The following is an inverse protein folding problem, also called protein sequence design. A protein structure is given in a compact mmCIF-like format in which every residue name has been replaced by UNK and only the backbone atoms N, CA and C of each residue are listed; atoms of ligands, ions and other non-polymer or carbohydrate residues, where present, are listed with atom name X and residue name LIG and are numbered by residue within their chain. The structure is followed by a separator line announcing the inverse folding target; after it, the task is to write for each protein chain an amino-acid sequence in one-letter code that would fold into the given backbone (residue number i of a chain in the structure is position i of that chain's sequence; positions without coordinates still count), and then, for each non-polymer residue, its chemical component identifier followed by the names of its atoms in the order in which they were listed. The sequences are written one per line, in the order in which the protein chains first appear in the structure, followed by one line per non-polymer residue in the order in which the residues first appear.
data_IF_545030655042
#
_entry.id   IF_545030655042
#
_cell.length_a   1.000
_cell.length_b   1.000
_cell.length_c   1.000
_cell.angle_alpha   90.00
_cell.angle_beta   90.00
_cell.angle_gamma   90.00
#
_symmetry.space_group_name_H-M   'P 1'
#
loop_
_entity.id
_entity.type
_entity.pdbx_description
1 polymer ?
#
# COMPACT_ATOMS: atom_id res chain seq x y z
N UNK A 1 -12.75 -8.85 -8.89
CA UNK A 1 -11.56 -7.74 -8.82
C UNK A 1 -10.83 -8.83 -7.58
N UNK A 2 -9.92 -9.10 -7.99
CA UNK A 2 -8.72 -10.12 -7.10
C UNK A 2 -8.29 -9.19 -5.64
N UNK A 3 -8.12 -9.38 -4.48
CA UNK A 3 -8.00 -8.55 -2.71
C UNK A 3 -6.48 -8.39 -3.62
N UNK A 4 -5.88 -8.78 -4.13
CA UNK A 4 -4.51 -7.52 -4.71
C UNK A 4 -4.62 -6.66 -5.36
N UNK A 5 -5.41 -6.65 -6.33
CA UNK A 5 -6.19 -5.02 -7.55
C UNK A 5 -6.79 -4.39 -6.49
N UNK A 6 -7.56 -4.81 -5.49
CA UNK A 6 -7.92 -4.05 -4.77
C UNK A 6 -7.12 -3.43 -3.94
N UNK A 7 -5.77 -3.84 -3.30
CA UNK A 7 -4.92 -3.06 -2.46
C UNK A 7 -4.39 -2.49 -3.49
N UNK A 8 -3.97 -3.06 -4.44
CA UNK A 8 -3.30 -1.85 -5.22
C UNK A 8 -4.01 -0.78 -5.78
N UNK A 9 -5.44 -0.29 -5.73
CA UNK A 9 -6.03 0.29 -6.48
C UNK A 9 -5.80 1.40 -5.21
N UNK A 10 -6.17 0.92 -3.90
CA UNK A 10 -6.46 1.69 -2.79
C UNK A 10 -5.56 2.25 -2.23
N UNK A 11 -4.06 1.53 -2.47
CA UNK A 11 -2.83 2.05 -2.20
C UNK A 11 -2.30 3.36 -3.29
N UNK A 12 -2.89 3.36 -4.11
CA UNK A 12 -2.37 4.37 -5.38
C UNK A 12 -3.64 5.59 -4.96
N UNK A 13 -4.86 5.41 -4.12
CA UNK A 13 -5.49 6.29 -4.20
C UNK A 13 -5.27 7.21 -2.89
N UNK A 14 -4.30 6.43 -2.04
CA UNK A 14 -4.31 6.94 -0.84
C UNK A 14 -3.02 7.57 -0.86
N UNK A 15 -2.12 6.74 -1.86
CA UNK A 15 -0.85 8.00 -2.52
C UNK A 15 -1.38 8.85 -2.99
N UNK A 16 -2.36 9.16 -3.36
CA UNK A 16 -3.03 10.62 -4.25
C UNK A 16 -2.01 11.41 -5.08
N UNK A 17 -1.74 12.39 -4.95
CA UNK A 17 -1.22 13.30 -5.81
C UNK A 17 0.53 13.18 -5.75
N UNK A 18 1.63 12.57 -4.30
CA UNK A 18 2.79 12.18 -3.76
C UNK A 18 3.89 11.23 -4.69
N UNK A 19 4.36 11.64 -4.65
CA UNK A 19 5.33 10.75 -5.84
C UNK A 19 5.67 9.71 -5.17
N UNK A 20 6.22 8.34 -5.57
CA UNK A 20 6.16 7.12 -4.85
C UNK A 20 7.37 7.03 -4.05
N UNK A 21 8.60 7.97 -4.34
CA UNK A 21 9.01 8.15 -3.30
C UNK A 21 8.66 8.58 -1.99
N UNK A 22 8.17 9.76 -2.23
CA UNK A 22 7.81 10.43 -1.12
C UNK A 22 6.77 9.60 -0.08
N UNK A 23 5.81 9.09 -0.48
CA UNK A 23 5.05 8.27 0.50
C UNK A 23 5.39 6.82 0.30
N UNK A 24 6.29 6.45 -0.01
CA UNK A 24 7.06 5.18 0.33
C UNK A 24 7.86 5.47 1.74
N UNK A 25 8.34 6.86 1.96
CA UNK A 25 8.61 6.82 2.90
C UNK A 25 8.54 7.25 4.20
N UNK A 26 6.91 7.77 4.09
CA UNK A 26 6.11 7.98 5.15
C UNK A 26 5.64 6.61 5.82
N UNK A 27 5.51 5.44 4.49
CA UNK A 27 4.89 4.19 4.86
C UNK A 27 6.13 3.48 5.62
N UNK A 28 7.39 3.73 5.35
CA UNK A 28 8.64 3.05 6.07
C UNK A 28 8.81 1.89 5.31
N UNK A 29 8.38 1.71 4.25
CA UNK A 29 8.61 0.95 3.32
C UNK A 29 9.74 1.15 2.15
N UNK A 30 10.59 0.66 1.16
CA UNK A 30 11.42 1.03 0.12
C UNK A 30 10.06 1.47 -0.50
N UNK A 31 10.59 2.08 -1.93
CA UNK A 31 10.08 2.45 -3.21
C UNK A 31 9.73 1.33 -3.85
N UNK A 32 10.63 0.21 -4.50
CA UNK A 32 10.69 -0.94 -5.02
C UNK A 32 9.25 -1.44 -4.28
N UNK A 33 8.80 -1.42 -2.48
CA UNK A 33 8.19 -2.20 -2.44
C UNK A 33 6.42 -1.69 -2.79
N UNK A 34 6.65 0.15 -2.85
CA UNK A 34 5.74 0.45 -2.86
C UNK A 34 5.31 0.34 -4.44
N UNK A 35 6.34 0.50 -5.30
CA UNK A 35 5.56 -0.16 -6.70
C UNK A 35 5.00 -1.54 -6.94
N UNK A 36 5.73 -2.64 -6.29
CA UNK A 36 5.10 -3.61 -6.49
C UNK A 36 3.24 -3.71 -6.05
N UNK A 37 3.20 -2.78 -4.73
CA UNK A 37 1.91 -2.71 -4.53
C UNK A 37 0.95 -2.15 -5.26
N UNK A 38 1.30 -1.25 -5.62
CA UNK A 38 0.74 -0.24 -6.88
C UNK A 38 0.34 -1.15 -7.95
N UNK A 39 1.52 -1.86 -8.65
CA UNK A 39 1.05 -3.02 -9.85
C UNK A 39 0.09 -4.01 -9.60
N UNK A 40 0.18 -4.29 -8.46
CA UNK A 40 -0.86 -5.96 -7.91
C UNK A 40 0.45 -6.64 -8.11
N UNK A 41 1.59 -6.53 -7.38
CA UNK A 41 2.08 -7.88 -7.63
C UNK A 41 2.18 -8.61 -6.26
N UNK A 42 1.73 -9.69 -6.06
CA UNK A 42 1.26 -10.73 -5.18
C UNK A 42 2.36 -11.13 -4.18
N UNK A 43 3.71 -10.49 -3.87
CA UNK A 43 4.69 -10.75 -3.02
C UNK A 43 4.45 -9.86 -1.85
N UNK A 44 3.21 -9.55 -1.24
CA UNK A 44 3.61 -8.19 -0.14
C UNK A 44 2.90 -9.70 0.92
N UNK A 45 3.97 -9.15 2.41
CA UNK A 45 3.74 -9.94 3.52
C UNK A 45 2.86 -8.89 4.46
N UNK A 46 2.03 -10.08 5.41
CA UNK A 46 1.46 -8.76 6.51
C UNK A 46 1.72 -8.28 7.04
N UNK A 47 3.29 -8.54 7.04
CA UNK A 47 4.29 -7.36 7.63
C UNK A 47 4.21 -6.30 7.08
N UNK A 48 4.06 -6.26 6.06
CA UNK A 48 4.29 -5.15 5.10
C UNK A 48 3.30 -4.23 5.60
N UNK A 49 1.86 -5.63 5.39
CA UNK A 49 0.53 -4.27 5.46
C UNK A 49 0.22 -3.71 6.89
N UNK A 50 0.77 -4.57 7.79
CA UNK A 50 0.14 -3.95 9.13
C UNK A 50 1.55 -3.02 9.02
N UNK A 51 2.76 -2.31 8.61
CA UNK A 51 3.78 -1.45 8.81
C UNK A 51 2.71 -0.28 7.63
N UNK A 52 2.19 -0.16 6.80
CA UNK A 52 1.72 0.55 6.14
C UNK A 52 0.30 0.79 6.97
N UNK A 53 -0.70 -0.04 7.73
CA UNK A 53 -1.56 0.34 8.95
C UNK A 53 -1.48 1.03 9.80
N UNK A 54 -0.19 0.97 10.35
CA UNK A 54 0.67 1.33 11.54
C UNK A 54 1.00 3.18 10.91
N UNK A 55 1.55 3.36 9.92
CA UNK A 55 2.20 4.81 9.28
C UNK A 55 1.24 5.43 8.66
N UNK A 56 -0.42 4.88 8.84
CA UNK A 56 -1.28 5.89 8.37
C UNK A 56 -2.77 5.64 9.17
N UNK A 57 -2.50 4.99 10.36
CA UNK A 57 -3.40 4.84 11.10
C UNK A 57 -4.70 4.27 11.01
N UNK A 58 -4.38 3.31 10.45
CA UNK A 58 -5.80 2.59 9.99
C UNK A 58 -5.35 1.30 10.16
N UNK A 59 -6.96 0.57 9.91
CA UNK A 59 -6.91 -0.88 10.24
C UNK A 59 -6.79 -1.14 8.65
N UNK A 60 -6.67 -2.94 8.66
CA UNK A 60 -6.16 -3.50 7.68
C UNK A 60 -7.34 -3.71 6.48
N UNK A 61 -8.40 -3.46 6.77
CA UNK A 61 -9.62 -3.53 6.11
C UNK A 61 -9.90 -2.29 5.15
N UNK A 62 -9.49 -0.89 5.85
CA UNK A 62 -9.38 0.30 4.68
C UNK A 62 -8.81 -0.34 3.79
N UNK A 63 -7.55 -0.77 4.00
CA UNK A 63 -6.97 -1.23 2.54
C UNK A 63 -7.42 -2.28 1.84
N UNK A 64 -8.55 -2.82 2.01
CA UNK A 64 -9.13 -4.04 1.39
C UNK A 64 -10.52 -3.81 0.90
N UNK A 65 -10.64 -2.42 1.23
CA UNK A 65 -12.49 -1.53 1.16
C UNK A 65 -12.72 -1.59 -0.39
N UNK A 66 -13.43 -2.34 -0.88
CA UNK A 66 -13.96 -2.31 -2.50
C UNK A 66 -14.88 -1.31 -2.48
#
# INVERSE_FOLDING_TARGET
MDLVDILARNIRALRGDKTQDVFSRKLGISQATLARLESGAQNTTVKTLQQICKALRCNIGELFKS
#
